data_IF_617162061594
#
_entry.id   IF_617162061594
#
_cell.length_a   1.000
_cell.length_b   1.000
_cell.length_c   1.000
_cell.angle_alpha   90.00
_cell.angle_beta   90.00
_cell.angle_gamma   90.00
#
_symmetry.space_group_name_H-M   'P 1'
#
loop_
_entity.id
_entity.type
_entity.pdbx_description
1 polymer ?
#
# COMPACT_ATOMS: atom_id res chain seq x y z
N UNK A 1 -27.49 17.26 0.04
CA UNK A 1 -26.77 16.73 0.02
C UNK A 1 -26.34 14.86 -0.28
N UNK A 2 -26.26 13.77 -0.98
CA UNK A 2 -26.41 12.89 -0.64
C UNK A 2 -25.56 12.67 0.41
N UNK A 3 -26.11 12.01 1.88
CA UNK A 3 -25.38 11.41 2.56
C UNK A 3 -24.55 10.23 1.98
N UNK A 4 -23.28 10.51 2.41
CA UNK A 4 -22.19 9.19 1.95
C UNK A 4 -22.57 8.01 2.35
N UNK A 5 -23.24 6.64 1.29
CA UNK A 5 -23.31 5.86 2.14
C UNK A 5 -21.90 5.08 2.84
N UNK A 6 -21.78 4.71 3.91
CA UNK A 6 -20.82 3.57 4.33
C UNK A 6 -20.94 2.54 4.50
N UNK A 7 -20.64 1.87 3.68
CA UNK A 7 -20.30 0.01 3.78
C UNK A 7 -19.64 -0.51 4.90
N UNK A 8 -20.33 -0.96 6.10
CA UNK A 8 -20.50 -1.54 6.93
C UNK A 8 -19.55 -2.71 7.01
N UNK A 9 -20.08 -3.42 5.74
CA UNK A 9 -19.67 -4.81 5.82
C UNK A 9 -18.29 -5.47 4.93
N UNK A 10 -17.52 -5.46 5.80
CA UNK A 10 -15.98 -6.13 4.68
C UNK A 10 -15.85 -6.46 3.71
N UNK A 11 -15.29 -6.42 3.01
CA UNK A 11 -14.82 -7.82 1.73
C UNK A 11 -16.44 -7.54 0.94
N UNK A 12 -17.05 -6.05 0.92
CA UNK A 12 -18.05 -6.39 0.07
C UNK A 12 -18.30 -5.00 -0.83
N UNK A 13 -19.04 -4.54 -1.86
CA UNK A 13 -19.13 -3.58 -3.11
C UNK A 13 -20.25 -3.03 -2.05
N UNK A 14 -20.98 -1.83 -1.78
CA UNK A 14 -22.38 -1.19 -1.09
C UNK A 14 -22.65 -1.35 -3.36
N UNK A 15 -23.88 -1.09 -3.48
CA UNK A 15 -24.85 -0.67 -4.64
C UNK A 15 -24.64 0.42 -5.26
N UNK A 16 -24.05 1.31 -4.62
CA UNK A 16 -23.49 2.81 -5.43
C UNK A 16 -21.81 2.30 -5.94
N UNK A 17 -21.42 1.75 -4.57
CA UNK A 17 -19.47 1.36 -5.15
C UNK A 17 -19.52 0.68 -6.75
N UNK A 18 -21.06 -0.74 -6.70
CA UNK A 18 -21.14 -1.37 -8.06
C UNK A 18 -20.96 -0.22 -9.33
N UNK A 19 -22.10 0.50 -8.53
CA UNK A 19 -22.41 1.68 -9.74
C UNK A 19 -21.40 2.77 -10.40
N UNK A 20 -20.51 2.57 -9.87
CA UNK A 20 -19.45 3.74 -9.52
C UNK A 20 -18.19 2.90 -10.45
N UNK A 21 -18.65 1.61 -10.45
CA UNK A 21 -17.61 0.81 -11.46
C UNK A 21 -16.17 0.07 -10.33
N UNK A 22 -16.65 0.10 -8.92
CA UNK A 22 -15.49 -0.65 -8.01
C UNK A 22 -15.69 -1.65 -8.36
N UNK A 23 -14.51 -2.70 -8.07
CA UNK A 23 -14.30 -3.98 -8.00
C UNK A 23 -13.72 -4.46 -6.54
N UNK A 24 -13.76 -5.38 -6.32
CA UNK A 24 -13.04 -6.06 -5.21
C UNK A 24 -11.81 -6.86 -5.48
N UNK A 25 -10.49 -6.60 -5.12
CA UNK A 25 -9.29 -6.75 -5.47
C UNK A 25 -9.17 -8.20 -4.27
N UNK A 26 -9.75 -8.09 -3.39
CA UNK A 26 -9.55 -9.32 -2.16
C UNK A 26 -11.09 -9.56 -1.74
N UNK A 27 -11.60 -11.01 -1.75
CA UNK A 27 -12.89 -11.64 -1.60
C UNK A 27 -13.29 -11.98 -0.30
N UNK A 28 -12.49 -11.75 0.94
CA UNK A 28 -11.83 -12.13 2.13
C UNK A 28 -12.13 -13.79 2.32
N UNK A 29 -11.67 -14.25 1.40
CA UNK A 29 -12.09 -15.88 1.53
C UNK A 29 -10.66 -17.13 0.89
N UNK A 30 -10.46 -16.36 -0.22
CA UNK A 30 -8.98 -16.87 -1.44
C UNK A 30 -8.21 -15.89 -1.41
N UNK A 31 -7.28 -16.33 -2.12
CA UNK A 31 -6.20 -16.14 -2.58
C UNK A 31 -6.05 -15.50 -4.26
N UNK A 32 -7.28 -15.88 -4.60
CA UNK A 32 -7.67 -14.91 -6.23
C UNK A 32 -7.27 -13.46 -6.15
N UNK A 33 -6.61 -13.72 -7.78
CA UNK A 33 -6.52 -12.17 -8.03
C UNK A 33 -5.13 -11.85 -7.26
N UNK A 34 -4.40 -12.78 -6.52
CA UNK A 34 -3.06 -12.49 -5.65
C UNK A 34 -1.84 -13.50 -5.87
N UNK A 35 -0.70 -13.21 -5.74
CA UNK A 35 0.61 -14.31 -6.48
C UNK A 35 1.58 -13.73 -5.07
N UNK A 36 2.43 -14.14 -5.18
CA UNK A 36 3.98 -14.18 -4.71
C UNK A 36 4.54 -12.86 -5.53
N UNK A 37 5.26 -12.00 -4.86
CA UNK A 37 5.84 -10.96 -6.00
C UNK A 37 6.93 -12.01 -6.53
N UNK A 38 7.54 -12.74 -6.51
CA UNK A 38 8.74 -14.19 -6.50
C UNK A 38 8.68 -15.08 -6.92
N UNK A 39 7.08 -15.69 -7.10
CA UNK A 39 6.76 -16.95 -7.82
C UNK A 39 5.66 -16.72 -8.00
N UNK A 40 4.98 -17.44 -9.06
CA UNK A 40 3.69 -17.57 -9.63
C UNK A 40 2.34 -17.87 -8.89
N UNK A 41 2.76 -18.33 -7.93
CA UNK A 41 1.62 -19.17 -6.33
C UNK A 41 1.58 -18.05 -5.73
N UNK A 42 0.92 -18.10 -4.77
CA UNK A 42 0.51 -17.50 -3.20
C UNK A 42 1.31 -18.10 -2.60
N UNK A 43 2.10 -17.00 -1.92
CA UNK A 43 2.84 -18.02 -0.71
C UNK A 43 2.47 -19.16 0.26
N UNK A 44 2.93 -20.27 0.62
CA UNK A 44 2.47 -20.96 1.34
C UNK A 44 2.87 -20.90 2.97
N UNK A 45 3.35 -19.84 3.36
CA UNK A 45 3.94 -19.10 4.61
C UNK A 45 3.50 -17.92 4.70
N UNK A 46 3.86 -17.21 5.86
CA UNK A 46 4.07 -15.47 6.07
C UNK A 46 2.89 -15.43 5.92
N UNK A 47 1.59 -15.42 5.25
CA UNK A 47 0.52 -14.78 5.10
C UNK A 47 -0.79 -16.06 5.68
N UNK A 48 -1.33 -15.68 6.36
CA UNK A 48 -3.06 -16.44 6.36
C UNK A 48 -4.28 -15.53 6.08
N UNK A 49 -5.49 -16.13 6.07
CA UNK A 49 -6.27 -15.84 5.76
C UNK A 49 -7.42 -16.26 7.13
N UNK A 50 -7.82 -15.39 7.58
CA UNK A 50 -8.67 -15.58 9.26
C UNK A 50 -9.53 -14.46 9.78
N UNK A 51 -11.08 -15.02 9.58
CA UNK A 51 -12.10 -14.05 9.85
C UNK A 51 -12.46 -12.89 8.88
N UNK A 52 -11.92 -13.55 7.95
CA UNK A 52 -11.95 -12.31 6.20
C UNK A 52 -10.76 -11.09 7.00
N UNK A 53 -10.52 -11.24 7.32
CA UNK A 53 -8.91 -10.68 7.28
C UNK A 53 -7.61 -11.25 6.58
N UNK A 54 -6.46 -10.84 5.96
CA UNK A 54 -5.92 -11.08 5.26
C UNK A 54 -4.20 -10.17 6.14
N UNK A 55 -3.62 -11.47 6.69
CA UNK A 55 -2.85 -11.13 7.94
C UNK A 55 -1.62 -11.78 7.68
N UNK A 56 -0.27 -10.52 7.84
CA UNK A 56 0.74 -11.30 7.24
C UNK A 56 1.31 -11.57 8.96
N UNK A 57 1.54 -13.15 8.97
CA UNK A 57 2.16 -14.19 10.15
C UNK A 57 3.74 -13.05 10.95
N UNK A 58 3.94 -12.97 12.10
CA UNK A 58 5.06 -11.90 13.09
C UNK A 58 6.46 -12.96 12.82
N UNK A 59 6.95 -12.43 11.70
CA UNK A 59 8.67 -13.03 11.38
C UNK A 59 9.47 -12.47 12.32
N UNK A 60 9.32 -11.73 13.44
CA UNK A 60 10.30 -10.89 14.01
C UNK A 60 10.81 -9.68 13.40
N UNK A 61 10.51 -9.52 12.63
CA UNK A 61 10.59 -8.17 11.83
C UNK A 61 11.65 -8.42 10.40
N UNK A 62 12.39 -9.24 10.02
CA UNK A 62 12.47 -9.74 8.59
C UNK A 62 12.06 -9.28 7.38
N UNK A 63 12.23 -8.37 6.53
CA UNK A 63 11.54 -7.54 5.03
C UNK A 63 11.44 -8.96 4.49
N UNK A 64 10.43 -9.52 4.00
CA UNK A 64 10.19 -10.72 2.87
C UNK A 64 11.03 -12.08 3.38
N UNK A 65 10.84 -12.32 4.75
CA UNK A 65 11.78 -13.10 5.27
C UNK A 65 11.16 -14.76 5.57
N UNK A 66 9.77 -14.81 5.63
CA UNK A 66 8.77 -15.68 5.90
C UNK A 66 8.07 -16.20 4.74
N UNK A 67 6.81 -14.81 4.18
CA UNK A 67 6.52 -15.29 2.98
C UNK A 67 6.90 -14.54 1.80
N UNK A 68 7.13 -13.17 1.83
CA UNK A 68 7.33 -12.39 1.34
C UNK A 68 6.28 -11.79 0.75
N UNK A 69 6.69 -10.32 -0.29
CA UNK A 69 5.22 -9.81 -0.47
C UNK A 69 4.31 -10.36 -1.33
N UNK A 70 3.09 -9.80 -1.72
CA UNK A 70 2.07 -10.75 -2.36
C UNK A 70 1.74 -9.32 -3.36
N UNK A 71 1.44 -9.05 -4.43
CA UNK A 71 1.06 -8.46 -5.82
C UNK A 71 -0.14 -9.12 -6.48
N UNK A 72 -1.07 -8.33 -6.88
CA UNK A 72 -2.37 -8.63 -7.58
C UNK A 72 -1.55 -9.25 -9.36
N UNK A 73 -2.11 -10.37 -9.17
CA UNK A 73 -1.71 -10.94 -11.07
C UNK A 73 -2.10 -9.56 -11.94
N UNK A 74 -3.43 -8.88 -11.58
CA UNK A 74 -3.27 -7.60 -13.06
C UNK A 74 -2.33 -6.77 -12.68
N UNK A 75 -2.12 -5.85 -13.66
CA UNK A 75 -1.88 -4.43 -13.46
C UNK A 75 -2.63 -3.40 -13.60
N UNK A 76 -2.25 -2.28 -12.91
CA UNK A 76 -3.12 -1.07 -13.10
C UNK A 76 -2.24 0.30 -13.61
N UNK A 77 -2.95 1.13 -14.28
CA UNK A 77 -2.57 2.09 -14.75
C UNK A 77 -3.13 3.72 -13.93
N UNK A 78 -4.55 3.76 -14.13
CA UNK A 78 -4.80 4.61 -13.40
C UNK A 78 -6.27 3.99 -12.64
N UNK A 79 -6.05 4.72 -11.41
CA UNK A 79 -6.57 4.27 -10.67
C UNK A 79 -7.07 4.84 -8.75
N UNK A 80 -8.40 4.07 -8.35
CA UNK A 80 -8.39 4.78 -7.11
C UNK A 80 -8.16 3.16 -6.01
N UNK A 81 -7.41 3.34 -5.39
CA UNK A 81 -7.70 1.58 -4.49
C UNK A 81 -7.60 2.06 -3.40
N UNK A 82 -8.41 1.39 -2.41
CA UNK A 82 -8.67 2.04 -0.73
C UNK A 82 -8.50 0.03 -0.01
N UNK A 83 -7.27 0.35 0.95
CA UNK A 83 -7.39 -0.62 1.60
C UNK A 83 -7.41 -0.48 2.75
N UNK A 84 -8.02 -1.28 3.76
CA UNK A 84 -8.35 -1.39 5.48
C UNK A 84 -7.25 -1.67 5.74
N UNK A 85 -6.42 -1.55 6.76
CA UNK A 85 -5.46 -2.07 7.72
C UNK A 85 -5.43 -2.03 9.16
N UNK A 86 -5.00 -3.01 9.82
CA UNK A 86 -4.73 -2.44 11.20
C UNK A 86 -3.17 -3.09 11.26
N UNK A 87 -2.52 -2.25 12.36
CA UNK A 87 -1.25 -2.50 12.84
C UNK A 87 -0.95 -3.10 14.10
N UNK A 88 -0.13 -3.64 14.93
CA UNK A 88 -0.06 -3.77 15.85
C UNK A 88 1.19 -3.03 16.09
N UNK A 89 1.83 -3.14 17.74
CA UNK A 89 2.98 -2.03 18.54
C UNK A 89 4.32 -2.37 17.68
N UNK A 90 5.17 -1.36 16.86
CA UNK A 90 6.11 -1.47 16.43
C UNK A 90 6.15 -2.13 15.06
N UNK A 91 4.92 -2.58 14.27
CA UNK A 91 4.81 -2.92 13.23
C UNK A 91 5.33 -1.72 11.49
N UNK A 92 5.30 -2.76 10.86
CA UNK A 92 6.20 -1.94 9.33
C UNK A 92 5.53 -2.90 8.51
N UNK A 93 4.90 -2.41 7.63
CA UNK A 93 4.55 -2.55 6.41
C UNK A 93 4.63 -2.00 4.88
N UNK A 94 3.84 -1.95 3.70
CA UNK A 94 3.49 -0.96 2.98
C UNK A 94 2.29 -1.49 1.94
N UNK A 95 2.00 -0.79 1.22
CA UNK A 95 0.68 -0.78 -0.11
C UNK A 95 1.52 -0.08 -1.13
N UNK A 96 2.28 -1.02 -1.92
CA UNK A 96 3.11 -0.75 -3.55
C UNK A 96 2.45 -0.04 -4.27
N UNK A 97 2.70 0.47 -5.38
CA UNK A 97 1.81 0.28 -7.04
C UNK A 97 3.12 0.86 -7.76
N UNK A 98 2.63 0.65 -9.18
CA UNK A 98 3.45 0.66 -10.08
C UNK A 98 4.94 -0.47 -10.18
N UNK A 99 4.25 -1.73 -9.39
CA UNK A 99 5.25 -2.72 -9.09
C UNK A 99 5.44 -3.58 -10.11
N UNK A 100 7.26 -3.10 -10.30
CA UNK A 100 7.55 -4.85 -11.20
C UNK A 100 8.64 -5.17 -10.18
N UNK A 101 7.82 -6.78 -10.45
CA UNK A 101 8.99 -7.53 -9.51
C UNK A 101 10.47 -8.14 -9.92
N UNK A 102 10.14 -7.71 -11.70
CA UNK A 102 11.51 -8.05 -12.18
C UNK A 102 12.62 -7.12 -12.01
N UNK A 103 12.39 -5.82 -11.78
CA UNK A 103 13.49 -4.35 -11.30
C UNK A 103 14.20 -4.82 -10.19
N UNK A 104 13.82 -6.08 -9.41
CA UNK A 104 14.51 -6.64 -8.03
C UNK A 104 14.00 -7.67 -7.58
N UNK A 105 15.08 -8.40 -7.52
CA UNK A 105 15.27 -9.95 -7.78
C UNK A 105 15.54 -10.23 -6.11
N UNK A 106 16.18 -9.24 -5.17
CA UNK A 106 16.79 -9.13 -4.12
C UNK A 106 15.31 -8.64 -2.68
N UNK A 107 15.38 -9.02 -2.05
CA UNK A 107 14.41 -8.82 -1.38
C UNK A 107 12.82 -8.17 -1.15
N UNK A 108 12.18 -6.60 -0.87
CA UNK A 108 10.92 -6.65 -0.96
C UNK A 108 11.11 -5.74 -3.03
N UNK A 109 10.12 -6.39 -3.59
CA UNK A 109 9.85 -5.60 -4.84
C UNK A 109 9.53 -4.34 -4.63
N UNK A 110 10.42 -3.42 -6.18
CA UNK A 110 9.95 -1.99 -6.20
C UNK A 110 9.10 -1.09 -7.01
N UNK A 111 8.58 -0.98 -6.34
CA UNK A 111 6.89 0.64 -6.52
C UNK A 111 6.78 1.62 -5.58
N UNK A 112 6.18 2.63 -6.20
CA UNK A 112 5.68 3.73 -5.50
C UNK A 112 5.14 2.98 -4.08
N UNK A 113 5.27 3.72 -2.87
CA UNK A 113 4.87 3.08 -1.27
C UNK A 113 4.09 3.87 -0.43
N UNK A 114 2.82 3.51 -0.42
CA UNK A 114 1.96 4.20 0.62
C UNK A 114 2.73 3.66 2.05
N UNK A 115 3.60 4.03 2.72
CA UNK A 115 3.56 3.62 4.38
C UNK A 115 2.53 3.32 5.23
N UNK A 116 2.96 2.30 5.84
CA UNK A 116 2.38 1.27 6.89
C UNK A 116 3.40 1.46 7.71
N UNK A 117 3.31 2.81 9.17
CA UNK A 117 4.59 2.61 10.03
C UNK A 117 3.53 2.66 11.39
N UNK A 118 4.25 1.95 12.47
CA UNK A 118 4.21 2.42 13.99
C UNK A 118 5.12 3.40 14.10
N UNK A 119 4.89 4.76 13.67
CA UNK A 119 5.86 6.18 13.83
C UNK A 119 6.28 6.30 15.05
N UNK A 120 5.76 5.38 16.37
CA UNK A 120 6.12 5.98 17.88
C UNK A 120 7.16 4.88 17.95
N UNK A 121 7.06 3.38 17.67
CA UNK A 121 8.13 2.56 18.53
C UNK A 121 8.84 1.89 17.08
N UNK A 122 8.68 1.80 16.15
CA UNK A 122 9.29 1.81 15.01
C UNK A 122 10.55 2.30 14.57
N UNK A 123 11.81 2.17 14.38
CA UNK A 123 13.04 2.57 14.59
C UNK A 123 13.10 3.52 12.69
N UNK A 124 12.31 2.88 11.75
CA UNK A 124 12.63 3.48 10.89
C UNK A 124 11.87 4.77 10.32
N UNK A 125 10.70 4.82 11.73
CA UNK A 125 10.28 6.53 11.49
C UNK A 125 11.39 7.56 12.13
N UNK A 126 12.41 7.44 12.38
CA UNK A 126 13.24 7.73 12.84
C UNK A 126 14.57 8.17 11.75
N UNK A 127 14.38 7.45 10.64
CA UNK A 127 15.50 7.30 9.73
C UNK A 127 15.01 8.18 8.73
N UNK A 128 15.72 8.27 7.49
CA UNK A 128 15.49 9.46 6.58
C UNK A 128 15.02 10.59 6.42
N UNK A 129 14.63 11.68 5.86
CA UNK A 129 14.44 13.18 5.57
C UNK A 129 13.25 13.89 6.11
N UNK A 130 13.65 14.60 7.21
CA UNK A 130 11.92 15.36 7.14
C UNK A 130 10.56 14.51 7.56
N UNK A 131 10.93 13.02 8.23
CA UNK A 131 9.95 11.65 8.28
C UNK A 131 9.24 11.25 6.99
N UNK A 132 9.83 11.70 5.58
CA UNK A 132 9.54 10.78 4.73
C UNK A 132 9.44 9.34 4.55
N UNK A 133 9.83 8.70 5.78
CA UNK A 133 9.40 6.93 6.03
C UNK A 133 8.55 6.89 7.40
N UNK A 134 7.94 8.20 7.67
CA UNK A 134 6.80 7.62 8.27
C UNK A 134 5.48 7.16 7.54
N UNK A 135 4.03 6.56 8.44
CA UNK A 135 2.57 6.44 7.90
C UNK A 135 2.23 7.37 7.20
N UNK A 136 2.24 6.82 5.87
CA UNK A 136 1.44 7.43 4.52
C UNK A 136 2.51 8.06 3.97
N UNK A 137 3.55 8.25 4.31
CA UNK A 137 4.36 9.02 3.35
C UNK A 137 4.14 8.30 2.15
N UNK A 138 5.17 8.68 0.77
CA UNK A 138 5.64 8.29 -0.05
C UNK A 138 7.00 7.98 0.18
N UNK A 139 6.87 6.97 0.62
CA UNK A 139 8.58 6.05 1.31
C UNK A 139 9.45 6.73 0.87
N UNK A 140 10.45 7.04 2.23
CA UNK A 140 11.75 7.61 0.80
C UNK A 140 11.85 8.85 0.38
N UNK A 141 10.77 9.32 0.00
CA UNK A 141 10.87 10.38 -1.23
C UNK A 141 9.85 11.71 -0.46
N UNK A 142 8.78 11.65 -0.31
CA UNK A 142 7.77 12.74 0.24
C UNK A 142 7.14 12.60 1.40
N UNK A 143 7.34 13.44 2.52
CA UNK A 143 6.70 13.05 3.74
C UNK A 143 5.13 13.47 3.68
N UNK A 144 4.57 12.68 4.66
CA UNK A 144 2.96 13.09 4.54
C UNK A 144 2.62 14.82 5.28
N UNK A 145 1.66 15.13 4.91
CA UNK A 145 1.07 16.02 6.00
C UNK A 145 0.66 15.50 7.49
N UNK A 146 0.68 16.84 8.24
CA UNK A 146 0.74 16.92 9.79
C UNK A 146 -0.55 15.46 10.31
N UNK A 147 0.26 13.88 10.32
CA UNK A 147 -1.13 13.70 10.51
C UNK A 147 -1.20 13.59 12.44
N UNK A 148 -2.51 13.84 12.75
CA UNK A 148 -3.20 13.69 13.71
C UNK A 148 -3.26 12.37 14.86
N UNK A 149 -3.70 11.84 15.83
CA UNK A 149 -4.63 11.31 16.34
C UNK A 149 -5.47 10.60 16.19
N UNK A 150 -6.65 11.94 15.90
CA UNK A 150 -8.01 11.74 15.37
C UNK A 150 -7.87 11.60 13.69
N UNK A 151 -7.07 11.19 13.15
CA UNK A 151 -6.76 10.69 11.75
C UNK A 151 -6.34 9.44 12.09
N UNK A 152 -5.75 8.54 12.20
CA UNK A 152 -4.83 7.20 12.85
C UNK A 152 -4.92 6.79 14.19
N UNK A 153 -5.15 5.60 14.44
CA UNK A 153 -5.48 5.06 15.48
C UNK A 153 -5.07 4.09 15.22
N UNK A 154 -3.94 3.12 15.98
CA UNK A 154 -3.01 1.64 16.23
C UNK A 154 -3.81 1.05 16.92
N UNK A 155 -4.24 -0.41 16.50
CA UNK A 155 -4.82 -1.56 16.95
C UNK A 155 -6.15 -1.49 16.30
N UNK A 156 -6.89 -0.32 15.81
CA UNK A 156 -7.69 -0.30 14.91
C UNK A 156 -7.55 -0.41 13.66
N UNK A 157 -8.65 -0.75 13.13
CA UNK A 157 -8.62 -0.15 11.06
C UNK A 157 -8.77 0.74 10.67
N UNK A 158 -8.10 1.37 9.95
CA UNK A 158 -7.45 2.56 9.04
C UNK A 158 -7.46 2.67 7.84
N UNK A 159 -8.54 3.21 6.93
CA UNK A 159 -8.38 3.47 5.11
C UNK A 159 -7.39 4.26 4.65
N UNK A 160 -6.29 3.32 4.23
CA UNK A 160 -5.36 4.03 3.15
C UNK A 160 -6.13 4.17 1.47
N UNK A 161 -6.27 4.91 1.15
CA UNK A 161 -6.73 5.65 -0.46
C UNK A 161 -5.34 5.95 -0.98
N UNK A 162 -5.50 5.13 -1.89
CA UNK A 162 -4.49 5.78 -2.86
C UNK A 162 -5.25 6.25 -4.38
N UNK A 163 -5.09 7.30 -4.70
CA UNK A 163 -5.16 8.08 -6.18
C UNK A 163 -4.32 8.23 -7.17
N UNK A 164 -4.29 7.46 -8.53
CA UNK A 164 -3.29 7.77 -9.29
C UNK A 164 -3.77 8.01 -10.39
N UNK A 165 -4.23 9.56 -11.45
CA UNK A 165 -4.62 9.21 -12.43
C UNK A 165 -3.25 10.33 -13.10
N UNK A 166 -2.91 9.50 -14.48
CA UNK A 166 -2.04 10.24 -14.89
C UNK A 166 -0.90 10.03 -14.45
N UNK A 167 -0.17 11.15 -14.31
CA UNK A 167 1.23 11.42 -13.35
C UNK A 167 0.98 12.23 -12.06
N UNK A 168 -0.52 12.44 -12.00
CA UNK A 168 -1.01 12.91 -10.68
C UNK A 168 -1.05 11.85 -9.64
N UNK A 169 -0.11 11.85 -8.59
CA UNK A 169 -0.76 10.67 -7.67
C UNK A 169 -1.43 11.57 -6.20
N UNK A 170 -1.76 10.61 -5.25
CA UNK A 170 -2.70 11.80 -4.36
C UNK A 170 -2.50 10.26 -3.49
N UNK A 171 -1.65 10.56 -1.84
CA UNK A 171 -2.45 9.63 -0.70
C UNK A 171 -3.10 10.18 0.23
N UNK A 172 -4.21 8.98 0.58
CA UNK A 172 -5.04 9.90 1.63
C UNK A 172 -5.28 8.58 2.91
N UNK A 173 -5.27 9.03 4.47
CA UNK A 173 -5.58 8.54 5.13
C UNK A 173 -6.85 8.45 6.30
N UNK A 174 -7.64 7.55 6.09
CA UNK A 174 -9.12 8.08 6.83
C UNK A 174 -9.79 8.98 6.18
N UNK A 175 -9.92 9.84 4.91
CA UNK A 175 -10.67 10.12 4.25
C UNK A 175 -10.10 11.95 4.58
N UNK A 176 -8.83 11.85 4.85
CA UNK A 176 -8.01 12.81 4.52
C UNK A 176 -6.47 13.04 3.66
N UNK A 177 -6.31 13.96 2.79
CA UNK A 177 -5.29 13.57 1.87
C UNK A 177 -4.15 13.98 2.77
N UNK A 178 -2.94 13.28 2.58
CA UNK A 178 -1.86 13.45 3.53
C UNK A 178 -0.39 13.68 2.22
N UNK A 179 -0.48 12.97 1.05
CA UNK A 179 0.52 13.68 0.59
C UNK A 179 -0.19 13.64 -1.16
N UNK A 180 0.24 14.08 -1.69
CA UNK A 180 -0.21 14.60 -3.41
C UNK A 180 1.62 15.23 -3.97
N UNK A 181 1.85 14.42 -5.04
CA UNK A 181 2.66 14.88 -6.27
C UNK A 181 2.58 14.27 -7.45
N UNK A 182 3.56 14.83 -8.61
CA UNK A 182 3.39 14.35 -10.27
C UNK A 182 4.75 13.61 -10.32
N UNK A 183 4.71 12.65 -11.14
CA UNK A 183 5.60 11.98 -11.61
C UNK A 183 6.30 12.62 -13.02
N UNK A 184 7.00 11.47 -13.57
CA UNK A 184 7.58 12.08 -14.56
C UNK A 184 8.05 13.50 -14.99
N UNK A 185 8.44 14.07 -13.98
CA UNK A 185 8.75 15.63 -14.16
C UNK A 185 10.31 16.05 -13.39
N UNK A 186 10.79 17.18 -13.75
CA UNK A 186 12.14 17.64 -13.26
C UNK A 186 12.56 16.99 -11.66
N UNK A 187 10.99 17.50 -10.70
CA UNK A 187 10.90 17.54 -9.38
C UNK A 187 11.33 16.39 -9.15
N UNK A 188 10.24 15.55 -9.47
CA UNK A 188 10.34 13.74 -9.47
C UNK A 188 11.72 13.55 -9.70
N UNK A 189 12.47 13.48 -10.96
CA UNK A 189 13.84 13.05 -11.15
C UNK A 189 14.69 13.21 -9.72
N UNK A 190 14.34 14.48 -9.60
CA UNK A 190 15.38 14.85 -8.37
C UNK A 190 15.24 14.61 -6.99
N UNK A 191 14.37 14.23 -6.80
CA UNK A 191 13.85 13.33 -5.45
C UNK A 191 14.07 11.94 -5.59
N UNK A 192 13.83 11.19 -6.49
CA UNK A 192 14.41 9.75 -6.86
C UNK A 192 16.24 9.96 -6.63
N UNK A 193 16.73 10.82 -7.57
CA UNK A 193 18.65 10.80 -7.53
C UNK A 193 18.69 10.87 -5.93
N UNK A 194 17.77 12.00 -4.90
CA UNK A 194 18.50 11.58 -3.93
C UNK A 194 17.92 10.47 -2.61
N UNK A 195 16.88 10.07 -2.83
CA UNK A 195 16.49 8.56 -2.62
C UNK A 195 16.99 7.24 -2.48
N UNK A 196 16.99 6.45 -1.49
CA UNK A 196 17.15 5.13 -2.02
C UNK A 196 17.34 4.15 -2.82
N UNK A 197 16.41 4.87 -4.20
CA UNK A 197 16.20 4.31 -5.09
C UNK A 197 16.65 5.07 -6.61
N UNK A 198 18.04 5.85 -6.05
CA UNK A 198 18.56 6.24 -7.03
C UNK A 198 18.99 5.57 -8.21
N UNK A 199 19.39 4.09 -8.18
CA UNK A 199 19.74 2.93 -8.60
C UNK A 199 18.94 2.26 -9.08
N UNK A 200 17.50 2.94 -9.27
CA UNK A 200 16.33 2.34 -10.47
C UNK A 200 15.94 3.50 -10.75
N UNK A 201 16.57 3.48 -12.05
CA UNK A 201 16.20 5.22 -13.19
C UNK A 201 14.64 5.07 -13.55
N UNK A 202 13.96 3.92 -14.01
CA UNK A 202 12.81 3.96 -13.71
C UNK A 202 11.69 3.85 -12.87
N UNK A 203 12.61 3.99 -11.68
CA UNK A 203 11.69 4.51 -10.49
C UNK A 203 10.22 5.05 -10.64
N UNK A 204 9.28 4.80 -10.59
CA UNK A 204 7.63 5.18 -10.13
C UNK A 204 7.53 5.83 -11.44
N UNK A 205 7.98 5.66 -12.99
CA UNK A 205 7.83 5.91 -14.15
C UNK A 205 7.10 4.76 -14.83
N UNK A 206 6.95 3.94 -14.32
CA UNK A 206 6.08 2.57 -15.17
C UNK A 206 5.21 3.28 -15.78
N UNK A 207 4.28 3.12 -16.64
CA UNK A 207 3.21 3.31 -17.26
C UNK A 207 1.88 2.57 -16.41
N UNK A 208 2.06 1.27 -15.98
CA UNK A 208 1.41 0.34 -15.46
C UNK A 208 2.37 -0.64 -14.41
N UNK A 209 1.29 -0.87 -13.54
CA UNK A 209 2.37 -1.40 -12.48
C UNK A 209 1.50 -3.11 -11.69
N UNK A 210 2.26 -3.54 -10.95
CA UNK A 210 1.00 -4.39 -10.10
C UNK A 210 0.64 -3.84 -8.44
N UNK A 211 -0.01 -3.60 -7.87
CA UNK A 211 -0.71 -3.37 -6.22
C UNK A 211 0.66 -4.62 -5.82
N UNK A 212 1.20 -3.77 -4.61
CA UNK A 212 1.24 -5.13 -3.47
C UNK A 212 0.72 -5.08 -2.16
N UNK A 213 1.35 -5.71 -1.25
CA UNK A 213 1.04 -5.79 0.10
C UNK A 213 2.44 -6.16 0.38
N UNK A 214 2.89 -5.40 1.79
CA UNK A 214 4.73 -5.67 1.66
C UNK A 214 4.25 -6.77 3.36
N UNK A 215 5.36 -7.98 3.06
CA UNK A 215 5.60 -8.91 4.19
C UNK A 215 6.70 -8.23 5.01
N UNK A 216 6.95 -7.15 6.12
CA UNK A 216 7.87 -6.56 6.82
C UNK A 216 8.21 -7.84 7.67
N UNK A 217 7.69 -8.59 8.08
CA UNK A 217 7.62 -9.56 9.37
C UNK A 217 6.91 -9.42 10.25
N UNK A 218 6.69 -7.93 10.11
CA UNK A 218 5.36 -7.97 11.46
C UNK A 218 3.94 -7.97 11.54
N UNK A 219 3.43 -8.02 12.12
CA UNK A 219 1.50 -8.68 12.04
C UNK A 219 1.38 -7.37 12.01
N UNK A 220 0.56 -7.43 10.52
CA UNK A 220 -0.44 -6.52 9.98
C UNK A 220 -1.47 -6.84 9.78
N UNK A 221 -2.86 -6.77 9.28
CA UNK A 221 -4.41 -6.97 8.49
C UNK A 221 -4.55 -5.89 7.71
N UNK A 222 -5.18 -6.70 6.89
CA UNK A 222 -5.75 -6.15 5.29
C UNK A 222 -6.95 -6.62 5.36
N UNK A 223 -8.19 -5.74 4.98
CA UNK A 223 -9.30 -6.38 4.41
C UNK A 223 -10.17 -5.56 3.63
N UNK A 224 -11.08 -5.18 2.98
CA UNK A 224 -11.55 -4.28 2.44
C UNK A 224 -10.83 -3.51 1.08
N UNK A 225 -10.45 -4.69 0.72
CA UNK A 225 -9.60 -4.14 -0.79
C UNK A 225 -10.14 -4.05 -1.98
N UNK A 226 -10.16 -2.70 -2.55
CA UNK A 226 -10.87 -2.30 -3.36
C UNK A 226 -10.46 -1.23 -4.45
N UNK A 227 -10.72 -1.26 -5.98
CA UNK A 227 -10.35 -0.74 -6.58
C UNK A 227 -11.52 -0.24 -7.80
N UNK A 228 -10.56 1.09 -8.06
CA UNK A 228 -11.89 1.82 -9.16
C UNK A 228 -10.88 1.96 -10.57
N UNK A 229 -10.76 1.18 -11.53
CA UNK A 229 -9.98 1.60 -12.71
C UNK A 229 -10.54 3.04 -13.30
N UNK A 230 -9.49 3.94 -13.57
CA UNK A 230 -9.86 5.09 -14.33
C UNK A 230 -9.58 5.12 -15.08
N UNK A 231 -10.57 5.64 -16.49
CA UNK A 231 -10.21 6.11 -17.99
C UNK A 231 -8.83 5.89 -18.32
#
# INVERSE_FOLDING_TARGET
>A
MAVPEINLIPNTLSDREKREGWKLLWDGKTTDGWRSAKETGFPKKGWTIEDGELKVVKSEGKESANGGDIITKDKYKNFILKVDFKITTGANSGIKYFVDPDLNKGGSAIGCEFQILDDKNHPDAKLGVKGNRKLGSLYDLIPPYKISEANFQKGTYNTAMIVVNGDKVEHWLNGKKIVDYERNNQMWNALVAYSKYKNWPDFGNLKEGHILLQDHGDAVSFKSIKIKVLD
#
